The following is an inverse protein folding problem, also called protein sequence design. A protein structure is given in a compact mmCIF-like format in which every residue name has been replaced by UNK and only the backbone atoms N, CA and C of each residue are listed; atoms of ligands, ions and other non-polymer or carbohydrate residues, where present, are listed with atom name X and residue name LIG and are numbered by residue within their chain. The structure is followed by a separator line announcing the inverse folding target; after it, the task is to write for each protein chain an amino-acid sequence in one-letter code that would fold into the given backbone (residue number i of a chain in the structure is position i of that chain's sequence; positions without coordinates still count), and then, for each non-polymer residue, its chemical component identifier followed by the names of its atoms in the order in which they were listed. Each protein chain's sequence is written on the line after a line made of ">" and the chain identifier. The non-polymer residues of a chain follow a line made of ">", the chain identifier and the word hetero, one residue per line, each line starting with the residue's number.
data_IF_744114383851
#
_entry.id   IF_744114383851
#
_cell.length_a   1.000
_cell.length_b   1.000
_cell.length_c   1.000
_cell.angle_alpha   90.00
_cell.angle_beta   90.00
_cell.angle_gamma   90.00
#
_symmetry.space_group_name_H-M   'P 1'
#
loop_
_entity.id
_entity.type
_entity.pdbx_description
1 polymer ?
#
# COMPACT_ATOMS: atom_id res chain seq x y z
N UNK A 1 3.86 6.34 12.09
CA UNK A 1 2.91 5.06 11.05
C UNK A 1 1.77 4.64 12.51
N UNK A 2 1.95 3.76 13.24
CA UNK A 2 1.26 2.95 13.70
C UNK A 2 0.32 3.73 15.14
N UNK A 3 1.00 4.60 15.51
CA UNK A 3 -0.26 5.97 16.22
C UNK A 3 -0.84 6.58 15.71
N UNK A 4 -0.80 7.18 14.43
CA UNK A 4 -1.48 7.86 13.51
C UNK A 4 -2.27 7.33 12.78
N UNK A 5 -2.17 5.88 12.27
CA UNK A 5 -3.10 5.11 11.69
C UNK A 5 -4.16 4.49 12.14
N UNK A 6 -3.88 3.96 13.81
CA UNK A 6 -5.00 3.98 14.99
C UNK A 6 -5.72 5.20 15.46
N UNK A 7 -5.31 6.40 15.29
CA UNK A 7 -5.89 7.49 15.65
C UNK A 7 -7.05 7.86 14.14
N UNK A 8 -6.47 8.11 13.31
CA UNK A 8 -7.40 8.32 12.36
C UNK A 8 -8.63 7.56 11.47
N UNK A 9 -7.80 5.80 11.70
CA UNK A 9 -9.03 4.96 10.75
C UNK A 9 -9.22 4.42 12.28
N UNK A 10 -9.56 4.39 13.24
CA UNK A 10 -10.31 3.66 14.21
C UNK A 10 -11.94 2.76 14.30
N UNK A 11 -12.24 1.14 13.83
CA UNK A 11 -13.48 0.78 13.29
C UNK A 11 -13.19 0.41 12.36
N UNK A 12 -12.30 1.12 10.98
CA UNK A 12 -12.06 0.52 9.75
C UNK A 12 -11.29 -0.76 9.79
N UNK A 13 -11.24 -1.23 9.08
CA UNK A 13 -10.51 -2.25 8.37
C UNK A 13 -8.92 -1.77 7.49
N UNK A 14 -8.21 -1.43 7.98
CA UNK A 14 -7.22 -1.01 7.13
C UNK A 14 -6.37 -1.67 6.57
N UNK A 15 -6.42 -1.15 4.84
CA UNK A 15 -5.06 -1.95 4.39
C UNK A 15 -4.10 -1.22 3.81
N UNK A 16 -2.93 -1.48 3.98
CA UNK A 16 -1.55 -0.68 3.64
C UNK A 16 -1.03 -1.27 2.38
N UNK A 17 -0.77 -0.02 1.37
CA UNK A 17 -0.45 -0.77 0.28
C UNK A 17 0.86 0.34 -0.24
N UNK A 18 1.95 -0.65 -0.68
CA UNK A 18 3.34 -0.36 -0.90
C UNK A 18 3.71 -0.34 -2.46
N UNK A 19 3.13 1.10 -2.94
CA UNK A 19 3.55 0.71 -4.58
C UNK A 19 3.90 2.03 -4.98
N UNK A 20 4.05 2.05 -6.08
CA UNK A 20 4.38 3.24 -6.84
C UNK A 20 2.88 3.45 -7.48
N UNK A 21 3.12 5.63 -7.44
CA UNK A 21 2.06 6.27 -7.47
C UNK A 21 1.08 6.60 -8.91
N UNK A 22 1.54 6.19 -9.59
CA UNK A 22 1.71 6.14 -10.99
C UNK A 22 -0.02 5.06 -11.09
N UNK A 23 0.62 3.85 -10.22
CA UNK A 23 -0.78 2.58 -10.02
C UNK A 23 -2.04 3.15 -9.30
N UNK A 24 -1.82 3.98 -8.49
CA UNK A 24 -3.07 4.48 -7.89
C UNK A 24 -4.56 4.38 -8.47
N UNK A 25 -4.42 4.73 -9.58
CA UNK A 25 -5.66 4.39 -10.42
C UNK A 25 -6.81 3.42 -10.62
N UNK A 26 -5.83 1.96 -10.21
CA UNK A 26 -6.19 0.71 -10.34
C UNK A 26 -6.98 0.84 -9.00
N UNK A 27 -6.61 1.12 -8.08
CA UNK A 27 -8.00 0.67 -6.99
C UNK A 27 -8.84 1.94 -6.39
N UNK A 28 -9.14 2.66 -7.68
CA UNK A 28 -10.54 3.12 -7.80
C UNK A 28 -11.45 2.27 -8.16
N UNK A 29 -12.42 3.05 -7.05
CA UNK A 29 -14.05 1.79 -7.23
C UNK A 29 -15.28 2.47 -7.31
N UNK A 30 -16.11 1.59 -7.40
CA UNK A 30 -17.57 2.58 -6.96
C UNK A 30 -18.41 2.03 -6.32
N UNK A 31 -19.03 2.06 -5.06
CA UNK A 31 -18.76 3.61 -4.42
C UNK A 31 -17.45 3.76 -3.93
N UNK A 32 -16.68 4.96 -4.27
CA UNK A 32 -15.15 5.34 -3.58
C UNK A 32 -14.80 4.95 -1.86
N UNK A 33 -13.80 4.33 -1.87
CA UNK A 33 -13.29 4.23 -0.77
C UNK A 33 -13.09 5.26 0.19
N UNK A 34 -12.50 5.31 1.65
CA UNK A 34 -12.04 6.23 2.24
C UNK A 34 -10.14 6.02 2.05
N UNK A 35 -9.56 6.94 1.65
CA UNK A 35 -7.60 6.32 1.55
C UNK A 35 -7.40 7.65 2.32
N UNK A 36 -5.89 7.63 2.42
CA UNK A 36 -4.79 8.24 3.11
C UNK A 36 -3.63 7.36 2.58
N UNK A 37 -2.89 9.21 1.82
CA UNK A 37 -1.62 8.83 1.37
C UNK A 37 -0.84 9.33 2.72
N UNK A 38 0.68 8.35 2.94
CA UNK A 38 1.30 8.47 3.91
C UNK A 38 2.50 8.63 3.00
N UNK A 39 3.29 9.92 3.87
CA UNK A 39 4.61 9.98 3.33
C UNK A 39 5.38 10.28 4.45
N UNK A 40 6.64 10.42 4.31
CA UNK A 40 7.91 10.03 4.96
C UNK A 40 8.64 11.76 5.72
N UNK A 41 8.66 11.91 6.80
CA UNK A 41 8.91 13.29 6.93
C UNK A 41 9.71 12.91 8.62
N UNK A 42 11.65 12.81 8.03
CA UNK A 42 12.27 12.80 9.44
C UNK A 42 12.25 11.38 9.61
N UNK A 43 11.90 10.68 8.61
CA UNK A 43 12.14 8.95 8.71
C UNK A 43 10.45 8.36 9.72
N UNK A 44 9.48 9.56 9.98
CA UNK A 44 8.38 8.78 10.29
C UNK A 44 7.08 8.97 9.52
N UNK A 45 6.62 7.86 9.39
CA UNK A 45 5.43 8.12 8.07
C UNK A 45 3.99 8.90 9.31
N UNK A 46 4.08 9.70 7.93
CA UNK A 46 2.83 10.46 8.69
C UNK A 46 1.90 10.45 7.59
N UNK A 47 0.12 10.86 7.25
CA UNK A 47 -0.83 10.97 6.69
C UNK A 47 -0.90 12.42 6.80
N UNK A 48 -0.48 12.48 4.60
CA UNK A 48 -0.26 14.04 3.84
C UNK A 48 -1.82 14.97 4.07
N UNK A 49 -1.13 15.98 3.97
CA UNK A 49 -2.15 17.27 3.90
C UNK A 49 -3.28 17.03 3.03
N UNK A 50 -4.57 16.78 3.59
CA UNK A 50 -6.01 16.81 2.74
C UNK A 50 -6.53 15.22 2.74
N UNK A 51 -5.82 14.41 3.23
CA UNK A 51 -6.48 13.45 3.78
C UNK A 51 -6.15 12.68 5.81
N UNK A 52 -7.46 12.19 5.61
CA UNK A 52 -8.24 11.35 4.75
C UNK A 52 -9.28 11.58 3.68
N UNK A 53 -9.37 11.53 2.59
CA UNK A 53 -9.92 11.73 1.62
C UNK A 53 -10.94 10.77 0.89
N UNK A 54 -11.97 10.46 0.41
CA UNK A 54 -12.21 9.60 -1.62
C UNK A 54 -11.60 9.29 -2.34
N UNK A 55 -11.05 8.26 -2.45
CA UNK A 55 -10.02 7.54 -3.96
C UNK A 55 -10.60 7.78 -4.96
N UNK A 56 -11.48 8.94 -5.45
CA UNK A 56 -12.12 8.53 -6.68
C UNK A 56 -10.91 9.09 -7.86
N UNK A 57 -11.40 8.73 -9.01
CA UNK A 57 -10.70 8.77 -10.19
C UNK A 57 -9.93 10.34 -10.45
N UNK A 58 -10.46 11.72 -9.96
CA UNK A 58 -10.15 12.71 -9.63
C UNK A 58 -8.57 12.85 -8.96
N UNK A 59 -8.97 12.16 -7.62
CA UNK A 59 -7.52 12.00 -6.53
C UNK A 59 -6.71 11.15 -7.23
N UNK A 60 -7.14 9.99 -7.73
CA UNK A 60 -5.82 9.01 -8.42
C UNK A 60 -5.03 9.93 -9.72
N UNK A 61 -5.71 10.53 -10.52
CA UNK A 61 -4.71 11.68 -11.54
C UNK A 61 -3.79 12.34 -10.68
N UNK A 62 -4.34 13.24 -9.71
CA UNK A 62 -3.94 14.19 -8.79
C UNK A 62 -2.33 12.92 -8.14
N UNK A 63 -2.61 12.52 -7.37
CA UNK A 63 -1.41 11.45 -6.94
C UNK A 63 -0.24 11.07 -7.81
N UNK A 64 -0.93 10.77 -9.00
CA UNK A 64 0.28 10.35 -10.26
C UNK A 64 1.37 11.87 -9.93
N UNK A 65 1.20 12.81 -9.94
CA UNK A 65 1.96 13.91 -10.08
C UNK A 65 3.01 14.26 -8.76
N UNK A 66 2.51 13.17 -7.72
CA UNK A 66 3.20 13.57 -6.43
C UNK A 66 5.01 13.32 -6.90
N UNK A 67 5.88 14.04 -5.74
CA UNK A 67 6.97 14.02 -5.74
C UNK A 67 7.57 13.46 -4.36
N UNK A 68 6.94 12.45 -4.08
CA UNK A 68 7.40 11.75 -2.39
C UNK A 68 9.03 11.79 -2.47
N UNK A 69 9.62 12.10 -1.81
CA UNK A 69 10.88 11.65 -1.13
C UNK A 69 10.53 10.13 -0.50
N UNK A 70 10.99 9.15 -0.91
CA UNK A 70 11.33 8.18 -0.88
C UNK A 70 12.68 6.78 0.15
N UNK A 71 12.37 6.74 1.05
CA UNK A 71 13.50 5.57 1.61
C UNK A 71 13.44 4.41 1.97
N UNK A 72 13.94 3.67 0.91
CA UNK A 72 13.96 2.30 1.29
C UNK A 72 13.90 1.73 2.87
N UNK A 73 15.10 2.25 3.70
CA UNK A 73 15.17 2.02 4.64
C UNK A 73 14.62 2.30 5.82
N UNK A 74 13.63 3.67 5.28
CA UNK A 74 12.69 4.10 6.26
C UNK A 74 10.99 3.20 5.90
N UNK A 75 10.81 2.84 4.98
CA UNK A 75 9.75 2.38 4.54
C UNK A 75 10.04 0.72 4.90
N UNK A 76 11.05 0.10 5.39
CA UNK A 76 11.74 -1.34 5.33
C UNK A 76 11.06 -1.06 7.43
N UNK A 77 11.88 -0.31 7.85
CA UNK A 77 12.30 0.27 9.69
C UNK A 77 10.48 0.75 9.62
N UNK A 78 9.53 0.53 9.06
CA UNK A 78 8.30 1.29 9.46
C UNK A 78 6.95 0.12 9.38
N UNK A 79 7.60 -0.88 8.62
CA UNK A 79 6.95 -2.49 7.97
C UNK A 79 7.27 -3.51 9.73
N UNK A 80 8.40 -3.22 9.93
CA UNK A 80 8.89 -4.05 11.23
C UNK A 80 8.30 -3.61 12.21
N UNK A 81 7.97 -2.04 12.20
CA UNK A 81 7.08 -1.51 13.64
C UNK A 81 5.87 -1.67 13.50
N UNK A 82 4.79 -2.26 12.19
CA UNK A 82 3.52 -2.32 12.52
C UNK A 82 2.72 -2.61 13.53
N UNK A 83 2.70 -3.74 14.66
CA UNK A 83 2.71 -3.95 15.25
C UNK A 83 1.26 -3.86 15.21
N UNK A 84 0.55 -4.62 14.22
CA UNK A 84 -0.90 -4.97 14.28
C UNK A 84 -1.77 -3.68 13.90
N UNK A 85 -1.11 -2.77 13.54
CA UNK A 85 -1.88 -1.80 13.51
C UNK A 85 -2.84 -1.30 12.00
N UNK A 86 -2.77 -2.56 10.59
CA UNK A 86 -2.75 -2.96 9.94
C UNK A 86 -3.71 -3.94 9.78
N UNK A 87 -4.74 -4.23 9.39
CA UNK A 87 -5.53 -5.27 8.96
C UNK A 87 -4.86 -6.69 8.02
N UNK A 88 -4.22 -5.45 6.49
CA UNK A 88 -3.83 -6.60 5.14
C UNK A 88 -2.22 -5.70 4.93
N UNK A 89 -1.68 -5.64 4.07
CA UNK A 89 -0.77 -4.89 3.39
C UNK A 89 -0.50 -5.88 2.17
N UNK A 90 -0.53 -4.84 1.39
CA UNK A 90 -0.04 -5.14 -0.32
C UNK A 90 1.52 -4.74 -0.56
N UNK A 91 2.02 -5.61 -0.74
CA UNK A 91 2.98 -5.33 -1.95
C UNK A 91 2.91 -5.10 -3.40
N UNK A 92 3.32 -4.15 -4.38
CA UNK A 92 3.60 -3.78 -5.79
C UNK A 92 4.59 -4.58 -5.66
N UNK A 93 4.70 -5.07 -7.19
CA UNK A 93 5.97 -5.81 -7.88
C UNK A 93 6.21 -4.86 -8.84
N UNK A 94 6.18 -3.57 -8.69
CA UNK A 94 6.88 -2.62 -9.51
C UNK A 94 8.57 -2.01 -9.45
N UNK A 95 9.18 -2.14 -10.22
CA UNK A 95 10.58 -1.61 -10.34
C UNK A 95 11.68 -2.46 -9.38
N UNK A 96 10.92 -3.93 -9.27
CA UNK A 96 12.03 -4.24 -8.21
C UNK A 96 11.69 -4.25 -6.68
N UNK A 97 11.06 -2.98 -6.33
CA UNK A 97 11.21 -2.65 -5.00
C UNK A 97 10.36 -3.33 -4.06
N UNK A 98 9.36 -4.44 -4.65
CA UNK A 98 8.11 -5.12 -3.63
C UNK A 98 8.76 -6.44 -3.08
N UNK A 99 10.00 -6.75 -3.95
CA UNK A 99 10.50 -8.10 -2.58
C UNK A 99 11.48 -8.03 -1.88
N UNK A 100 12.37 -6.84 -1.75
CA UNK A 100 12.96 -6.12 -0.60
C UNK A 100 12.00 -5.50 0.59
N UNK A 101 10.84 -5.14 0.11
CA UNK A 101 9.82 -4.74 1.37
C UNK A 101 9.30 -5.80 1.48
N UNK A 102 8.50 -6.61 0.45
CA UNK A 102 7.63 -7.80 1.51
C UNK A 102 9.07 -8.78 2.47
N UNK A 103 9.96 -8.84 2.11
CA UNK A 103 10.87 -9.24 3.30
C UNK A 103 10.89 -8.86 4.46
N UNK A 104 10.70 -7.61 4.67
CA UNK A 104 10.93 -6.94 6.17
C UNK A 104 9.56 -7.11 6.76
N UNK A 105 8.38 -7.34 6.21
CA UNK A 105 7.26 -7.88 6.87
C UNK A 105 7.67 -8.92 8.17
N UNK A 106 7.17 -8.55 9.07
CA UNK A 106 6.95 -9.67 10.17
C UNK A 106 6.09 -11.24 9.76
N UNK A 107 6.93 -12.46 9.66
CA UNK A 107 6.68 -13.31 9.38
C UNK A 107 5.30 -13.90 9.12
N UNK A 108 5.03 -13.33 10.49
CA UNK A 108 3.40 -13.87 11.30
C UNK A 108 2.36 -13.28 10.25
N UNK A 109 2.57 -12.30 9.84
CA UNK A 109 1.73 -11.41 9.09
C UNK A 109 1.63 -11.54 7.44
N UNK A 110 2.81 -12.19 6.71
CA UNK A 110 3.35 -12.36 5.34
C UNK A 110 1.97 -13.54 4.94
N UNK A 111 2.16 -14.59 5.71
CA UNK A 111 0.85 -15.77 5.31
C UNK A 111 -0.48 -15.53 5.33
N UNK A 112 -1.30 -14.83 6.31
CA UNK A 112 -2.58 -14.65 6.59
C UNK A 112 -3.35 -13.29 5.72
N UNK A 113 -2.16 -11.88 6.41
CA UNK A 113 -2.04 -10.20 6.08
C UNK A 113 -1.37 -9.70 4.92
N UNK A 114 -0.84 -10.49 4.36
CA UNK A 114 -0.50 -9.83 2.79
C UNK A 114 -0.52 -10.24 1.82
N UNK A 115 -0.36 -9.90 0.27
CA UNK A 115 -0.37 -10.07 -0.57
C UNK A 115 0.56 -9.37 -1.67
N UNK A 116 0.93 -10.22 -2.74
CA UNK A 116 1.65 -9.61 -3.66
C UNK A 116 0.53 -9.10 -4.76
N UNK A 117 0.47 -7.83 -4.95
CA UNK A 117 -0.26 -7.17 -6.36
C UNK A 117 0.79 -6.68 -7.65
N UNK A 118 -0.05 -7.68 -8.85
CA UNK A 118 1.03 -7.22 -9.82
C UNK A 118 0.28 -6.65 -11.00
N UNK A 119 0.78 -6.51 -12.07
CA UNK A 119 -0.07 -6.10 -13.28
C UNK A 119 0.24 -7.30 -14.41
N UNK A 120 0.44 -7.76 -15.07
CA UNK A 120 0.35 -8.62 -16.22
C UNK A 120 1.27 -9.78 -15.87
N UNK A 121 1.98 -9.72 -14.65
CA UNK A 121 3.08 -10.87 -15.01
C UNK A 121 3.74 -10.71 -13.16
N UNK A 122 4.19 -11.72 -12.80
CA UNK A 122 5.03 -12.06 -11.45
C UNK A 122 6.25 -12.77 -11.55
N UNK A 123 7.41 -12.58 -12.29
CA UNK A 123 8.32 -13.65 -12.43
C UNK A 123 8.82 -14.30 -11.01
N UNK A 124 8.94 -12.84 -9.94
CA UNK A 124 9.48 -13.48 -8.63
C UNK A 124 8.69 -14.58 -7.77
N UNK A 125 7.37 -14.49 -8.24
CA UNK A 125 6.43 -15.45 -7.29
C UNK A 125 7.00 -16.81 -6.11
N UNK A 126 8.11 -17.12 -7.21
CA UNK A 126 8.28 -18.32 -6.20
C UNK A 126 9.24 -17.73 -5.25
N UNK A 127 9.85 -16.66 -5.59
CA UNK A 127 10.39 -15.96 -4.05
C UNK A 127 9.79 -15.75 -3.25
N UNK A 128 9.05 -15.14 -2.88
CA UNK A 128 7.44 -14.55 -2.58
C UNK A 128 6.61 -15.54 -1.55
N UNK A 129 6.77 -17.08 -2.27
CA UNK A 129 5.92 -17.97 -1.85
C UNK A 129 6.98 -18.66 -0.91
N UNK A 130 8.45 -18.74 -0.67
CA UNK A 130 10.16 -18.70 0.11
C UNK A 130 9.69 -17.81 1.51
N UNK A 131 9.07 -16.60 1.05
CA UNK A 131 8.94 -15.96 1.96
C UNK A 131 7.89 -16.16 2.49
N UNK A 132 6.71 -17.51 2.50
CA UNK A 132 5.60 -17.16 3.25
C UNK A 132 4.40 -16.66 2.76
N UNK A 133 4.24 -15.90 1.39
CA UNK A 133 3.28 -15.24 0.73
C UNK A 133 2.17 -16.32 0.13
N UNK A 134 1.34 -16.33 0.53
CA UNK A 134 0.01 -16.83 -0.15
C UNK A 134 -0.88 -16.67 -1.22
N UNK A 135 -1.25 -15.25 -1.14
CA UNK A 135 -1.97 -14.28 -1.37
C UNK A 135 -1.16 -13.71 -2.72
N UNK A 136 -1.85 -13.45 -3.79
CA UNK A 136 -0.68 -13.10 -5.20
C UNK A 136 -2.28 -12.94 -6.08
N UNK A 137 -2.55 -11.52 -6.50
CA UNK A 137 -3.32 -11.41 -7.61
C UNK A 137 -3.01 -9.78 -8.32
N UNK A 138 -4.00 -9.71 -9.36
CA UNK A 138 -4.08 -8.75 -9.90
C UNK A 138 -4.38 -7.56 -8.97
N UNK A 139 -3.27 -6.18 -9.57
CA UNK A 139 -3.47 -4.73 -8.91
C UNK A 139 -4.98 -4.44 -9.61
N UNK A 140 -5.26 -4.42 -10.33
CA UNK A 140 -6.62 -4.20 -10.63
C UNK A 140 -8.01 -4.79 -9.96
N UNK A 141 -7.58 -6.46 -8.84
CA UNK A 141 -8.71 -7.18 -8.73
C UNK A 141 -8.47 -6.64 -6.96
N UNK A 142 -7.62 -6.02 -6.79
CA UNK A 142 -6.72 -5.81 -4.91
C UNK A 142 -7.93 -4.91 -4.48
N UNK A 143 -9.28 -3.92 -4.75
CA UNK A 143 -9.86 -3.13 -3.70
C UNK A 143 -10.95 -4.13 -3.71
N UNK A 144 -11.46 -5.10 -4.45
CA UNK A 144 -12.61 -6.30 -4.18
C UNK A 144 -11.71 -7.13 -3.59
N UNK A 145 -10.88 -7.95 -3.87
CA UNK A 145 -10.16 -8.65 -2.65
C UNK A 145 -10.30 -7.95 -1.21
N UNK A 146 -9.95 -7.21 -1.17
CA UNK A 146 -10.02 -6.13 0.18
C UNK A 146 -11.21 -5.84 0.54
N UNK A 147 -12.20 -5.65 -0.06
CA UNK A 147 -13.97 -5.24 0.47
C UNK A 147 -14.02 -6.78 0.79
N UNK A 148 -13.98 -7.85 0.41
CA UNK A 148 -14.12 -9.25 0.97
C UNK A 148 -13.93 -9.36 2.66
N UNK A 149 -12.38 -9.12 2.34
CA UNK A 149 -11.63 -9.22 4.04
C UNK A 149 -12.34 -8.06 4.97
N UNK A 150 -12.62 -7.34 4.12
CA UNK A 150 -13.00 -5.81 5.35
C UNK A 150 -14.49 -6.09 5.45
N UNK A 151 -15.26 -6.99 5.09
CA UNK A 151 -16.95 -7.50 5.26
C UNK A 151 -16.90 -8.74 5.93
N UNK A 152 -15.77 -9.46 5.69
CA UNK A 152 -15.88 -10.79 6.98
C UNK A 152 -15.05 -10.38 8.23
N UNK A 153 -13.96 -9.37 8.02
CA UNK A 153 -14.19 -8.69 9.52
C UNK A 153 -15.16 -7.56 10.34
N UNK A 154 -16.18 -7.62 9.42
CA UNK A 154 -17.44 -6.39 10.09
C UNK A 154 -17.23 -4.83 10.12
N UNK A 155 -16.08 -4.67 9.35
CA UNK A 155 -15.64 -3.25 9.72
C UNK A 155 -15.49 -2.95 8.02
N UNK A 156 -15.82 -1.20 7.48
CA UNK A 156 -15.71 -0.40 6.48
C UNK A 156 -14.26 -1.05 6.25
N UNK A 157 -13.87 -0.74 4.59
CA UNK A 157 -12.32 -0.66 4.43
C UNK A 157 -11.68 0.67 4.43
N UNK A 158 -10.60 0.57 5.02
CA UNK A 158 -10.29 2.16 4.53
C UNK A 158 -8.58 1.65 3.70
N UNK A 159 -8.20 2.42 2.76
CA UNK A 159 -6.83 2.58 2.16
C UNK A 159 -5.90 3.30 2.72
N UNK A 160 -4.72 2.94 2.91
CA UNK A 160 -3.51 3.83 3.74
C UNK A 160 -2.22 3.58 2.09
N UNK A 161 -2.08 4.32 1.54
CA UNK A 161 -0.88 3.76 0.44
C UNK A 161 0.91 4.90 1.14
N UNK A 162 1.72 4.34 0.54
CA UNK A 162 2.81 4.55 0.69
C UNK A 162 3.99 4.09 -0.81
N UNK A 163 3.89 5.37 -1.39
CA UNK A 163 4.56 5.44 -2.40
C UNK A 163 5.90 4.96 -2.37
N UNK A 164 7.10 3.70 -3.08
CA UNK A 164 8.08 3.20 -3.10
C UNK A 164 9.00 3.43 -4.35
N UNK A 165 8.53 4.85 -5.12
CA UNK A 165 9.37 4.97 -6.20
C UNK A 165 9.56 5.77 -5.86
N UNK A 166 10.46 7.18 -6.12
CA UNK A 166 10.86 8.66 -5.81
C UNK A 166 10.80 8.78 -7.55
N UNK A 167 9.74 9.55 -8.07
CA UNK A 167 10.19 10.58 -9.21
C UNK A 167 10.70 11.71 -8.85
N UNK A 168 11.20 12.45 -9.44
CA UNK A 168 12.26 13.77 -9.79
C UNK A 168 12.17 13.83 -11.44
N UNK A 169 12.61 15.35 -11.20
CA UNK A 169 12.80 15.90 -12.49
C UNK A 169 13.81 14.81 -13.53
N UNK A 170 14.27 13.75 -13.07
CA UNK A 170 15.64 13.21 -13.56
C UNK A 170 14.57 11.73 -14.15
N UNK A 171 13.72 11.40 -13.45
CA UNK A 171 12.65 10.06 -13.69
C UNK A 171 11.66 9.83 -13.70
N UNK A 172 10.69 11.38 -14.18
CA UNK A 172 9.91 11.29 -14.20
C UNK A 172 9.45 11.20 -15.49
N UNK A 173 8.65 10.46 -15.85
CA UNK A 173 7.82 9.99 -17.82
C UNK A 173 6.60 10.67 -16.98
N UNK A 174 6.02 11.38 -17.98
CA UNK A 174 4.80 11.67 -18.01
C UNK A 174 3.92 10.04 -19.04
N UNK A 175 3.01 9.49 -18.59
CA UNK A 175 2.67 8.26 -18.66
C UNK A 175 1.49 8.71 -20.08
#
# INVERSE_FOLDING_TARGET
>A
MAIELSQSWANQFVALILDNEVTVGEFVITPPVPWSRLIQRNGIFQIAEGCPTLLTTKQAKFEMRNWDEVSLPAIMGALEELGGTVDYVLFGNNAGQGLPLARSLPLNLAGNRAAIIYANSLPEKSAYERLGYRAFFRRSEAVARLLELAKNASRPLALCFINTIQHNEFNYHDP
#
